data_IF_183076602630
#
_entry.id   IF_183076602630
#
_cell.length_a   1.000
_cell.length_b   1.000
_cell.length_c   1.000
_cell.angle_alpha   90.00
_cell.angle_beta   90.00
_cell.angle_gamma   90.00
#
_symmetry.space_group_name_H-M   'P 1'
#
loop_
_entity.id
_entity.type
_entity.pdbx_description
1 polymer ?
#
# COMPACT_ATOMS: atom_id res chain seq x y z
N UNK A 1 10.40 25.71 17.42
CA UNK A 1 8.87 25.63 16.08
C UNK A 1 9.74 24.40 15.16
N UNK A 2 8.93 23.21 15.05
CA UNK A 2 9.29 22.29 14.45
C UNK A 2 9.70 22.95 12.95
N UNK A 3 10.74 23.39 12.24
CA UNK A 3 10.95 23.93 10.92
C UNK A 3 10.19 22.89 9.92
N UNK A 4 10.28 21.26 10.17
CA UNK A 4 9.91 20.51 9.34
C UNK A 4 8.26 20.22 9.89
N UNK A 5 7.61 20.43 10.42
CA UNK A 5 6.12 20.74 10.91
C UNK A 5 5.50 20.28 9.27
N UNK A 6 5.34 20.52 8.39
CA UNK A 6 4.59 19.91 7.62
C UNK A 6 4.56 18.34 7.10
N UNK A 7 6.19 18.54 6.89
CA UNK A 7 6.89 16.83 6.26
C UNK A 7 6.53 16.13 7.41
N UNK A 8 6.57 16.24 9.02
CA UNK A 8 5.71 15.40 10.06
C UNK A 8 4.69 14.88 9.97
N UNK A 9 3.69 15.68 9.93
CA UNK A 9 2.83 15.99 9.27
C UNK A 9 2.36 14.66 8.10
N UNK A 10 3.07 14.78 7.16
CA UNK A 10 2.84 14.10 6.25
C UNK A 10 3.21 12.20 5.91
N UNK A 11 4.28 12.24 7.13
CA UNK A 11 4.82 10.97 7.58
C UNK A 11 3.85 10.05 8.23
N UNK A 12 3.17 11.18 9.65
CA UNK A 12 2.23 10.82 10.01
C UNK A 12 1.17 10.12 9.41
N UNK A 13 0.70 10.85 8.55
CA UNK A 13 -0.17 10.14 7.47
C UNK A 13 -0.43 9.04 6.84
N UNK A 14 0.93 9.20 6.20
CA UNK A 14 1.72 7.88 5.51
C UNK A 14 1.30 6.25 6.73
N UNK A 15 1.88 6.62 8.48
CA UNK A 15 1.99 5.91 8.97
C UNK A 15 0.79 5.50 9.32
N UNK A 16 0.04 6.40 9.40
CA UNK A 16 -1.74 6.04 9.69
C UNK A 16 -2.66 4.96 8.48
N UNK A 17 -2.09 5.50 7.44
CA UNK A 17 -2.79 4.38 6.33
C UNK A 17 -2.14 3.29 5.90
N UNK A 18 -0.84 3.48 6.23
CA UNK A 18 0.11 1.78 6.39
C UNK A 18 -0.73 1.26 7.88
N UNK A 19 -1.20 1.47 8.83
CA UNK A 19 -1.73 1.13 9.81
C UNK A 19 -3.06 0.56 9.34
N UNK A 20 -3.98 1.28 8.60
CA UNK A 20 -5.42 0.98 8.07
C UNK A 20 -5.28 -0.49 7.48
N UNK A 21 -4.35 -0.42 6.26
CA UNK A 21 -3.52 -1.62 5.42
C UNK A 21 -3.82 -2.66 6.20
N UNK A 22 -2.65 -2.88 7.03
CA UNK A 22 -2.12 -3.81 8.02
C UNK A 22 -3.80 -4.39 8.51
N UNK A 23 -4.85 -3.55 8.62
CA UNK A 23 -5.96 -4.49 9.30
C UNK A 23 -7.02 -4.48 8.44
N UNK A 24 -6.25 -4.61 6.79
CA UNK A 24 -7.54 -4.36 5.76
C UNK A 24 -7.85 -6.14 5.71
N UNK A 25 -9.30 -6.34 5.26
CA UNK A 25 -9.64 -7.50 5.50
C UNK A 25 -10.31 -8.39 4.07
N UNK A 26 -10.21 -7.16 3.11
CA UNK A 26 -10.72 -7.33 1.49
C UNK A 26 -10.35 -6.59 0.48
N UNK A 27 -10.12 -7.01 -0.35
CA UNK A 27 -9.11 -6.00 -1.62
C UNK A 27 -9.59 -4.61 -1.67
N UNK A 28 -10.93 -4.19 -1.70
CA UNK A 28 -11.68 -3.28 -1.66
C UNK A 28 -10.98 -1.59 -0.69
N UNK A 29 -10.55 -2.65 0.62
CA UNK A 29 -10.12 -1.79 1.66
C UNK A 29 -8.21 -1.78 1.45
N UNK A 30 -7.81 -2.90 1.00
CA UNK A 30 -6.87 -2.77 0.74
C UNK A 30 -6.08 -2.34 -0.48
N UNK A 31 -6.82 -2.08 -1.65
CA UNK A 31 -6.47 -1.42 -2.55
C UNK A 31 -6.50 0.53 -2.12
N UNK A 32 -7.73 0.90 -1.34
CA UNK A 32 -7.92 2.33 -0.66
C UNK A 32 -7.13 2.54 0.70
N UNK A 33 -7.02 1.79 1.16
CA UNK A 33 -5.52 2.11 2.14
C UNK A 33 -4.40 2.16 1.74
N UNK A 34 -3.83 1.37 0.84
CA UNK A 34 -2.68 1.32 -0.25
C UNK A 34 -2.49 2.30 -1.43
N UNK A 35 -3.58 3.04 -2.27
CA UNK A 35 -3.44 4.08 -2.94
C UNK A 35 -3.37 5.63 -1.73
N UNK A 36 -4.15 5.69 -0.35
CA UNK A 36 -3.94 6.19 0.05
C UNK A 36 -2.50 6.67 0.86
N UNK A 37 -2.22 5.70 1.04
CA UNK A 37 -0.92 5.17 1.43
C UNK A 37 0.18 5.84 0.12
N UNK A 38 0.06 5.20 -0.85
CA UNK A 38 1.06 5.66 -2.08
C UNK A 38 0.97 7.47 -2.14
N UNK A 39 -0.24 8.04 -1.81
CA UNK A 39 -0.50 9.49 -2.21
C UNK A 39 0.28 10.14 -1.10
N UNK A 40 -0.10 9.45 0.46
CA UNK A 40 0.62 9.75 1.82
C UNK A 40 2.18 10.10 1.52
N UNK A 41 2.77 9.19 0.89
CA UNK A 41 4.43 9.06 0.90
C UNK A 41 4.92 9.80 0.26
N UNK A 42 4.34 10.17 -1.31
CA UNK A 42 4.53 11.03 -1.93
C UNK A 42 4.80 12.67 -1.57
N UNK A 43 3.71 13.04 -0.53
CA UNK A 43 3.89 14.41 0.13
C UNK A 43 4.38 14.70 1.09
N UNK A 44 5.00 13.74 1.33
CA UNK A 44 6.45 13.78 2.34
C UNK A 44 7.70 14.24 1.90
N UNK A 45 7.97 14.04 0.61
CA UNK A 45 8.83 14.50 -0.03
C UNK A 45 8.66 15.90 -0.52
N UNK A 46 7.21 16.37 -0.71
CA UNK A 46 6.83 17.26 -1.31
C UNK A 46 7.27 18.18 -0.16
N UNK A 47 6.52 18.07 0.88
CA UNK A 47 6.70 18.78 2.07
C UNK A 47 8.04 19.19 2.21
N UNK A 48 9.20 18.16 2.12
CA UNK A 48 10.79 18.13 2.97
C UNK A 48 11.09 19.54 1.84
N UNK A 49 10.93 19.17 0.41
CA UNK A 49 11.53 20.50 -0.54
C UNK A 49 10.80 22.02 -0.07
N UNK A 50 9.40 21.70 0.12
CA UNK A 50 8.85 23.10 0.63
C UNK A 50 9.39 23.85 2.03
N UNK A 51 9.56 22.65 2.74
CA UNK A 51 10.32 23.39 3.92
C UNK A 51 11.58 23.58 3.89
N UNK A 52 12.37 23.02 3.53
CA UNK A 52 13.66 23.11 3.22
C UNK A 52 14.57 24.63 2.17
N UNK A 53 13.28 24.59 1.42
CA UNK A 53 13.72 25.26 -0.43
C UNK A 53 14.95 26.35 -0.23
N UNK A 54 14.70 26.97 1.27
CA UNK A 54 15.43 28.59 1.30
C UNK A 54 16.69 27.92 2.48
N UNK A 55 16.82 26.78 2.93
CA UNK A 55 17.80 26.10 3.40
C UNK A 55 19.48 26.19 2.98
N UNK A 56 20.55 27.08 2.85
CA UNK A 56 21.81 26.36 2.60
C UNK A 56 22.14 25.38 2.26
N UNK A 57 23.03 24.96 1.40
CA UNK A 57 23.27 23.24 1.24
C UNK A 57 22.18 22.32 1.02
N UNK A 58 20.81 22.28 1.36
CA UNK A 58 19.97 21.78 1.06
C UNK A 58 19.72 21.19 -0.56
N UNK A 59 19.69 21.95 -1.79
CA UNK A 59 19.81 21.26 -2.39
C UNK A 59 20.97 20.38 -3.05
N UNK A 60 22.40 20.65 -2.61
CA UNK A 60 23.32 19.91 -3.26
C UNK A 60 22.82 18.45 -2.51
N UNK A 61 22.50 18.59 -0.99
CA UNK A 61 22.19 16.95 -0.12
C UNK A 61 20.59 16.87 -0.73
N UNK A 62 19.99 17.37 -1.21
CA UNK A 62 18.58 16.70 -1.89
C UNK A 62 18.71 16.01 -2.96
N UNK A 63 19.98 16.74 -4.23
CA UNK A 63 20.37 15.97 -5.12
C UNK A 63 20.87 14.67 -4.62
N UNK A 64 21.75 14.48 -3.84
CA UNK A 64 22.53 12.97 -3.51
C UNK A 64 21.33 12.72 -3.29
N UNK A 65 20.13 12.84 -2.23
CA UNK A 65 18.91 11.80 -2.02
C UNK A 65 18.11 11.30 -3.46
N UNK A 66 17.99 12.75 -3.94
CA UNK A 66 17.52 12.10 -5.34
C UNK A 66 18.02 10.95 -6.13
N UNK A 67 19.65 10.82 -6.43
CA UNK A 67 20.10 10.19 -6.96
C UNK A 67 20.15 8.52 -5.94
N UNK A 68 20.36 8.93 -5.17
CA UNK A 68 20.03 7.32 -4.11
C UNK A 68 18.61 6.66 -4.18
N UNK A 69 17.84 7.34 -4.34
CA UNK A 69 16.39 7.19 -4.53
C UNK A 69 15.94 6.86 -5.94
N UNK A 70 16.39 7.28 -7.01
CA UNK A 70 16.75 7.03 -8.01
C UNK A 70 17.84 5.59 -8.95
N UNK A 71 18.32 5.11 -7.87
CA UNK A 71 19.34 4.08 -8.07
C UNK A 71 18.99 2.70 -7.14
N UNK A 72 18.15 3.34 -6.35
CA UNK A 72 17.52 1.92 -5.47
C UNK A 72 16.09 1.21 -6.09
N UNK A 73 15.97 0.20 -6.09
CA UNK A 73 15.12 -0.85 -6.47
C UNK A 73 14.08 -0.45 -5.59
N UNK A 74 13.59 -0.19 -4.44
CA UNK A 74 12.23 -0.09 -3.86
C UNK A 74 12.08 0.58 -3.94
N UNK A 75 12.30 1.88 -3.99
CA UNK A 75 12.09 3.26 -4.48
C UNK A 75 11.60 4.18 -5.84
N UNK A 76 12.30 3.22 -6.45
CA UNK A 76 11.50 2.94 -7.98
C UNK A 76 9.93 2.17 -8.34
N UNK A 77 10.30 1.24 -7.33
CA UNK A 77 9.02 0.33 -7.68
C UNK A 77 8.45 0.95 -6.65
N UNK A 78 8.13 1.88 -5.70
CA UNK A 78 6.71 2.69 -5.13
C UNK A 78 6.76 3.86 -6.05
N UNK A 79 7.36 4.05 -6.48
CA UNK A 79 7.36 5.52 -7.39
C UNK A 79 6.48 5.34 -8.69
N UNK A 80 6.89 3.78 -9.27
CA UNK A 80 6.17 3.78 -10.62
C UNK A 80 4.49 2.83 -9.88
N UNK A 81 4.49 2.39 -9.00
CA UNK A 81 3.10 1.81 -8.33
C UNK A 81 1.96 3.19 -8.80
N UNK A 82 3.06 4.10 -7.82
CA UNK A 82 1.77 5.54 -7.82
C UNK A 82 1.78 5.77 -9.08
N UNK A 83 2.83 6.27 -9.83
CA UNK A 83 2.74 6.69 -10.92
C UNK A 83 1.67 5.89 -11.99
N UNK A 84 1.57 4.37 -11.88
CA UNK A 84 0.34 3.97 -12.14
C UNK A 84 -0.72 3.95 -11.61
N UNK A 85 -1.01 4.11 -10.20
CA UNK A 85 -2.51 4.67 -9.21
C UNK A 85 -2.83 5.38 -9.78
N UNK A 86 -2.76 6.75 -10.38
CA UNK A 86 -2.34 7.96 -10.22
C UNK A 86 -2.76 8.13 -12.18
N UNK A 87 -2.42 6.94 -13.01
CA UNK A 87 -3.11 7.02 -14.59
C UNK A 87 -3.91 6.14 -15.19
N UNK A 88 -3.91 4.91 -14.09
CA UNK A 88 -4.72 3.82 -14.60
C UNK A 88 -5.81 3.52 -13.50
N UNK A 89 -5.87 3.56 -12.31
CA UNK A 89 -6.51 2.90 -10.95
C UNK A 89 -6.62 1.57 -11.31
N UNK A 90 -5.69 0.72 -11.64
CA UNK A 90 -5.04 -0.33 -11.60
C UNK A 90 -4.07 -0.48 -10.85
N UNK A 91 -4.63 -1.28 -9.42
CA UNK A 91 -3.50 -1.74 -8.37
C UNK A 91 -2.77 -2.95 -8.98
N UNK A 92 -1.49 -2.90 -9.42
CA UNK A 92 -0.58 -4.33 -9.61
C UNK A 92 -0.68 -5.34 -8.52
N UNK A 93 -1.98 -4.96 -7.74
CA UNK A 93 -2.12 -5.96 -6.51
C UNK A 93 -2.99 -7.68 -6.63
N UNK A 94 -2.08 -8.71 -6.77
CA UNK A 94 -2.71 -9.88 -6.75
C UNK A 94 -3.54 -10.35 -5.78
N UNK A 95 -4.71 -10.90 -5.69
CA UNK A 95 -4.88 -10.95 -4.67
C UNK A 95 -5.44 -12.40 -4.78
N UNK A 96 -5.73 -13.99 -3.46
CA UNK A 96 -5.65 -14.79 -3.47
C UNK A 96 -6.34 -15.13 -2.06
N UNK A 97 -7.73 -15.57 -2.27
CA UNK A 97 -8.68 -16.24 -1.08
C UNK A 97 -8.39 -17.40 -0.70
N UNK A 98 -8.35 -17.92 0.34
CA UNK A 98 -8.24 -19.17 0.74
C UNK A 98 -9.29 -19.38 1.75
N UNK A 99 -9.84 -20.61 2.07
CA UNK A 99 -11.30 -20.57 2.95
C UNK A 99 -10.42 -22.15 3.72
N UNK A 100 -10.01 -22.06 4.93
CA UNK A 100 -9.94 -23.47 5.40
C UNK A 100 -10.81 -24.15 5.85
N UNK A 101 -10.59 -24.91 5.60
CA UNK A 101 -11.73 -27.06 6.05
C UNK A 101 -12.61 -27.21 4.55
N UNK A 102 -13.01 -27.78 5.07
CA UNK A 102 -13.76 -28.96 3.96
C UNK A 102 -15.04 -28.00 3.55
N UNK A 103 -15.12 -27.22 1.91
CA UNK A 103 -16.19 -25.83 1.36
C UNK A 103 -17.30 -26.97 1.48
N UNK A 104 -18.04 -26.87 2.69
CA UNK A 104 -19.91 -27.23 2.82
C UNK A 104 -20.54 -25.96 2.40
N UNK A 105 -20.82 -26.39 1.21
CA UNK A 105 -21.52 -25.10 0.70
C UNK A 105 -23.08 -24.95 1.02
N UNK A 106 -23.27 -26.31 1.97
CA UNK A 106 -24.54 -26.50 1.87
C UNK A 106 -24.64 -25.97 4.05
N UNK A 107 -23.65 -26.15 4.40
CA UNK A 107 -23.96 -25.66 5.55
C UNK A 107 -23.09 -24.29 5.78
N UNK A 108 -22.98 -23.26 4.77
CA UNK A 108 -23.02 -21.87 4.79
C UNK A 108 -24.28 -21.17 4.81
N UNK A 109 -24.10 -19.99 5.83
CA UNK A 109 -25.28 -19.03 6.03
C UNK A 109 -26.02 -18.74 4.91
N UNK A 110 -27.54 -19.09 4.64
CA UNK A 110 -28.51 -18.11 4.18
C UNK A 110 -28.36 -18.46 2.63
N UNK A 111 -27.89 -19.67 2.02
CA UNK A 111 -27.72 -20.14 0.73
C UNK A 111 -29.49 -19.95 -0.11
N UNK A 112 -29.42 -19.39 -0.78
CA UNK A 112 -30.83 -18.97 -2.05
C UNK A 112 -30.38 -20.47 -2.72
N UNK A 113 -31.96 -21.17 -2.74
CA UNK A 113 -32.71 -21.84 -3.35
C UNK A 113 -31.77 -21.83 -4.97
N UNK A 114 -31.49 -22.99 -5.58
CA UNK A 114 -30.82 -22.47 -7.04
C UNK A 114 -30.12 -21.87 -7.41
N UNK A 115 -29.00 -21.50 -6.45
CA UNK A 115 -27.74 -21.04 -6.67
C UNK A 115 -26.76 -21.24 -6.76
N UNK A 116 -25.25 -21.00 -7.99
CA UNK A 116 -24.06 -21.18 -7.08
C UNK A 116 -23.17 -20.51 -6.62
N UNK A 117 -22.28 -21.02 -6.75
CA UNK A 117 -20.81 -19.94 -5.82
C UNK A 117 -20.09 -19.62 -7.13
N UNK A 118 -19.70 -18.04 -6.34
CA UNK A 118 -18.14 -17.37 -7.14
C UNK A 118 -17.70 -16.97 -5.85
N UNK A 119 -16.00 -18.03 -6.46
CA UNK A 119 -15.21 -17.26 -5.09
C UNK A 119 -13.90 -16.23 -6.07
N UNK A 120 -14.00 -14.58 -5.59
CA UNK A 120 -13.48 -14.08 -5.96
C UNK A 120 -12.21 -13.29 -5.18
N UNK A 121 -11.11 -12.38 -5.75
CA UNK A 121 -10.85 -11.42 -4.80
C UNK A 121 -11.72 -10.57 -3.63
N UNK A 122 -12.62 -10.63 -4.42
CA UNK A 122 -13.78 -9.44 -3.55
C UNK A 122 -14.52 -10.00 -2.85
N UNK A 123 -14.52 -11.18 -2.86
CA UNK A 123 -15.28 -12.10 -1.66
C UNK A 123 -15.84 -13.47 -2.44
N UNK A 124 -16.68 -13.81 -1.47
CA UNK A 124 -17.55 -15.26 -2.07
C UNK A 124 -18.71 -14.74 -2.16
N UNK A 125 -19.65 -15.37 -2.96
CA UNK A 125 -21.24 -14.75 -3.48
C UNK A 125 -21.67 -15.88 -3.75
N UNK A 126 -23.04 -16.36 -3.63
CA UNK A 126 -24.30 -16.86 -4.53
C UNK A 126 -24.69 -16.19 -5.22
N UNK A 127 -24.77 -17.01 -6.16
CA UNK A 127 -25.37 -16.37 -7.77
C UNK A 127 -26.33 -17.20 -8.33
N UNK A 128 -27.52 -16.07 -7.89
CA UNK A 128 -28.82 -16.65 -8.76
C UNK A 128 -28.73 -16.61 -10.40
N UNK A 129 -29.48 -17.21 -10.93
CA UNK A 129 -30.32 -17.12 -12.05
C UNK A 129 -29.03 -16.77 -13.36
N UNK A 130 -27.62 -17.94 -13.01
CA UNK A 130 -26.50 -17.44 -13.56
C UNK A 130 -26.23 -17.64 -14.88
N UNK A 131 -26.05 -16.83 -16.12
CA UNK A 131 -25.68 -16.58 -17.40
C UNK A 131 -27.03 -16.02 -17.90
N UNK A 132 -28.22 -15.86 -17.15
CA UNK A 132 -29.48 -14.99 -17.36
C UNK A 132 -28.98 -13.33 -16.95
N UNK A 133 -30.07 -12.60 -18.06
CA UNK A 133 -30.12 -10.92 -17.60
C UNK A 133 -30.84 -10.61 -16.33
N UNK A 134 -30.96 -11.72 -15.28
CA UNK A 134 -31.45 -11.44 -14.12
C UNK A 134 -30.45 -12.17 -13.10
N UNK A 135 -28.94 -12.15 -13.34
CA UNK A 135 -28.22 -12.59 -12.78
C UNK A 135 -27.87 -11.84 -11.74
N UNK A 136 -27.92 -12.53 -10.38
CA UNK A 136 -27.97 -11.28 -9.03
C UNK A 136 -26.56 -12.39 -7.89
N UNK A 137 -25.80 -11.60 -7.47
CA UNK A 137 -24.83 -11.85 -6.71
C UNK A 137 -25.11 -11.75 -5.11
N UNK A 138 -25.05 -11.99 -4.55
CA UNK A 138 -25.37 -12.05 -3.09
C UNK A 138 -24.00 -12.56 -2.31
N UNK A 139 -23.50 -11.56 -1.16
CA UNK A 139 -22.08 -11.83 -0.68
C UNK A 139 -22.56 -12.74 0.52
N UNK A 140 -21.31 -13.63 0.56
CA UNK A 140 -21.59 -14.57 1.68
C UNK A 140 -20.51 -14.06 2.85
N UNK A 141 -20.56 -13.95 3.72
CA UNK A 141 -19.90 -13.43 4.62
C UNK A 141 -19.59 -14.68 5.66
N UNK A 142 -18.34 -15.46 5.40
CA UNK A 142 -17.56 -16.70 6.02
C UNK A 142 -17.00 -16.22 6.82
N UNK A 143 -16.94 -16.38 7.67
CA UNK A 143 -15.97 -15.65 8.85
C UNK A 143 -14.04 -16.06 9.27
N UNK A 144 -14.20 -17.07 8.45
CA UNK A 144 -13.08 -17.82 8.53
C UNK A 144 -12.00 -17.69 7.42
N UNK A 145 -12.38 -16.52 6.32
CA UNK A 145 -11.73 -16.45 4.83
C UNK A 145 -10.63 -16.13 5.29
N UNK A 146 -9.30 -16.05 4.34
CA UNK A 146 -7.86 -15.76 4.79
C UNK A 146 -7.82 -14.93 3.52
N UNK A 147 -7.64 -13.83 2.95
CA UNK A 147 -7.04 -12.65 2.21
C UNK A 147 -5.74 -12.55 1.94
N UNK A 148 -4.81 -13.04 1.28
CA UNK A 148 -3.37 -12.83 0.56
C UNK A 148 -3.43 -11.66 -0.61
N UNK A 149 -2.82 -10.75 -0.14
CA UNK A 149 -2.21 -9.43 -1.01
C UNK A 149 -0.62 -9.78 -1.46
N UNK A 150 -0.50 -9.36 -2.57
CA UNK A 150 1.07 -9.35 -3.01
C UNK A 150 1.29 -8.83 -4.36
N UNK A 151 2.32 -8.36 -4.16
CA UNK A 151 2.98 -7.53 -5.80
C UNK A 151 3.57 -8.86 -6.72
N UNK A 152 3.32 -8.78 -7.94
CA UNK A 152 3.57 -10.03 -8.70
C UNK A 152 5.04 -9.62 -8.81
N UNK A 153 5.66 -8.74 -9.12
CA UNK A 153 7.00 -8.52 -8.95
C UNK A 153 7.71 -7.84 -7.87
N UNK A 154 7.87 -8.08 -6.44
CA UNK A 154 7.90 -7.06 -5.69
C UNK A 154 9.89 -6.75 -5.87
N UNK A 155 10.12 -5.46 -5.15
CA UNK A 155 11.87 -5.30 -5.64
C UNK A 155 12.37 -6.47 -4.82
N UNK A 156 13.56 -6.94 -5.27
CA UNK A 156 14.63 -7.72 -4.57
C UNK A 156 15.29 -7.19 -3.72
N UNK A 157 16.04 -5.86 -4.28
CA UNK A 157 16.91 -4.66 -2.52
C UNK A 157 15.98 -4.06 -2.42
N UNK A 158 16.55 -3.21 -1.11
CA UNK A 158 16.59 -2.23 -0.47
C UNK A 158 18.13 -1.60 -0.10
N UNK A 159 18.91 -0.27 -0.52
CA UNK A 159 20.03 0.38 -0.21
C UNK A 159 21.52 -0.56 -0.47
N UNK A 160 21.24 -1.41 -1.79
CA UNK A 160 22.08 -2.80 -2.06
C UNK A 160 21.93 -3.90 -0.67
N UNK A 161 20.93 -4.07 0.00
CA UNK A 161 20.67 -5.01 0.61
C UNK A 161 19.63 -6.04 0.11
N UNK A 162 19.49 -7.15 0.30
CA UNK A 162 18.39 -8.37 -0.10
C UNK A 162 17.31 -8.30 1.01
N UNK A 163 16.09 -7.59 0.17
CA UNK A 163 14.73 -7.71 0.93
C UNK A 163 14.70 -9.18 1.72
N UNK A 164 14.14 -9.44 2.51
CA UNK A 164 14.38 -10.53 3.42
C UNK A 164 12.52 -10.77 3.33
N UNK A 165 11.77 -9.59 3.88
CA UNK A 165 9.44 -9.43 3.67
C UNK A 165 9.75 -8.86 2.45
N UNK A 166 9.11 -10.04 1.60
CA UNK A 166 8.66 -9.08 0.06
C UNK A 166 7.09 -9.36 0.41
N UNK A 167 6.45 -9.33 1.37
CA UNK A 167 4.96 -9.12 1.62
C UNK A 167 4.70 -7.75 1.32
N UNK A 168 3.13 -7.08 0.81
CA UNK A 168 3.03 -5.74 0.55
C UNK A 168 3.45 -4.56 1.63
N UNK A 169 2.77 -5.20 2.83
CA UNK A 169 3.00 -4.82 4.49
C UNK A 169 4.61 -4.85 4.74
N UNK A 170 5.39 -5.61 4.77
CA UNK A 170 6.87 -5.65 4.88
C UNK A 170 7.59 -4.70 3.86
N UNK A 171 7.01 -4.51 2.42
CA UNK A 171 7.88 -3.51 1.60
C UNK A 171 6.87 -2.18 1.67
N UNK A 172 5.81 -2.25 2.35
CA UNK A 172 5.18 -0.87 2.79
C UNK A 172 5.91 -0.13 4.19
N UNK A 173 6.15 -1.01 4.78
CA UNK A 173 7.06 -0.47 6.18
C UNK A 173 8.66 -0.18 5.76
N UNK A 174 9.23 -0.76 5.21
CA UNK A 174 10.85 -0.54 4.71
C UNK A 174 11.01 0.60 3.77
N UNK A 175 9.85 1.10 3.24
CA UNK A 175 9.46 2.25 2.48
C UNK A 175 9.34 3.08 3.16
N UNK A 176 8.43 3.19 4.23
CA UNK A 176 8.05 4.14 5.31
C UNK A 176 9.47 4.91 5.89
N UNK A 177 9.74 3.53 6.32
CA UNK A 177 11.34 3.56 7.23
C UNK A 177 12.34 4.58 6.89
N UNK A 178 12.47 4.33 5.22
CA UNK A 178 13.62 4.82 4.35
C UNK A 178 12.88 6.64 4.50
N UNK A 179 11.93 6.83 4.81
CA UNK A 179 11.20 8.20 4.92
C UNK A 179 11.57 8.86 5.71
N UNK A 180 11.12 8.42 6.95
CA UNK A 180 11.81 8.48 8.33
C UNK A 180 12.88 9.03 9.00
N UNK A 181 13.75 7.70 8.01
CA UNK A 181 15.12 8.02 7.53
C UNK A 181 15.38 9.09 7.59
N UNK A 182 14.83 9.72 6.18
CA UNK A 182 15.32 10.81 5.08
C UNK A 182 14.63 12.13 5.97
N UNK A 183 13.76 12.31 7.09
CA UNK A 183 12.87 13.02 7.56
C UNK A 183 14.03 13.67 8.60
N UNK A 184 14.39 12.64 9.49
CA UNK A 184 15.37 12.44 10.53
C UNK A 184 16.62 13.15 10.15
N UNK A 185 17.43 12.79 8.52
CA UNK A 185 18.95 13.07 8.30
C UNK A 185 18.85 14.82 8.47
N UNK A 186 17.48 15.18 7.63
CA UNK A 186 17.13 16.64 7.63
C UNK A 186 16.87 17.45 8.74
N UNK A 187 16.57 16.75 9.60
CA UNK A 187 16.51 17.07 11.12
C UNK A 187 17.97 17.55 11.57
N UNK A 188 18.57 16.19 11.96
CA UNK A 188 20.15 16.57 12.03
C UNK A 188 21.05 17.26 11.41
N UNK A 189 20.27 17.67 10.27
CA UNK A 189 21.70 18.32 9.15
C UNK A 189 21.02 20.00 9.03
N UNK A 190 19.55 20.06 9.28
CA UNK A 190 19.24 21.68 8.88
C UNK A 190 18.51 22.39 10.27
N UNK A 191 18.82 21.97 11.30
CA UNK A 191 18.29 22.40 12.56
C UNK A 191 20.06 23.14 13.64
N UNK A 192 21.08 22.90 12.88
CA UNK A 192 21.97 23.31 13.59
C UNK A 192 22.48 24.54 12.60
N UNK A 193 21.31 24.81 11.36
CA UNK A 193 21.89 26.23 10.91
C UNK A 193 20.73 26.95 11.12
N UNK A 194 20.26 26.97 11.77
CA UNK A 194 18.28 27.78 12.48
C UNK A 194 19.00 28.89 13.43
#
# INVERSE_FOLDING_TARGET
>A
MDFLSRTKRKLREAEQHLSLLKNAVNLDETEGYFSAFLAASRTVTLALQKDLKDKPGFERWYKAKQDEMRNDQLCKFFKNLRDKDLHTGDSDIESSTFVPGPINTRTWPNRPKNSGIKITSRGIYWVLNSGTLDEKEINVNVSNRINFFRFPNPPQSHLGRKIKDKTMQGLCCLFLDYLSTLYKEAIVRFNKNS
#
